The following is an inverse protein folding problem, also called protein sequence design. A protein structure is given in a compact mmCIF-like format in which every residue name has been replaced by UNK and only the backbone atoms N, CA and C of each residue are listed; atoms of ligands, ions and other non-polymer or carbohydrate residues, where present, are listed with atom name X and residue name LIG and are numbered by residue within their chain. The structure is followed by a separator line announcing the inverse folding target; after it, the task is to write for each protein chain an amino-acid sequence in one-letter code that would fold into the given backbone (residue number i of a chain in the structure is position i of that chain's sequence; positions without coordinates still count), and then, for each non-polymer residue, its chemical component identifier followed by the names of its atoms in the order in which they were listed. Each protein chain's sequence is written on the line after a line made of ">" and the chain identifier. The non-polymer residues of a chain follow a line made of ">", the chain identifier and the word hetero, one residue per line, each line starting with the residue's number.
data_IF_427964259180
#
_entry.id   IF_427964259180
#
_cell.length_a   1.000
_cell.length_b   1.000
_cell.length_c   1.000
_cell.angle_alpha   90.00
_cell.angle_beta   90.00
_cell.angle_gamma   90.00
#
_symmetry.space_group_name_H-M   'P 1'
#
loop_
_entity.id
_entity.type
_entity.pdbx_description
1 polymer ?
#
# COMPACT_ATOMS: atom_id res chain seq x y z
N UNK A 1 -44.41 -61.21 -27.64
CA UNK A 1 -44.84 -59.76 -27.07
C UNK A 1 -43.58 -59.85 -25.41
N UNK A 2 -43.03 -59.22 -25.60
CA UNK A 2 -41.89 -59.03 -24.84
C UNK A 2 -42.30 -57.97 -23.63
N UNK A 3 -42.26 -58.49 -22.84
CA UNK A 3 -42.01 -57.44 -21.24
C UNK A 3 -41.11 -56.76 -21.09
N UNK A 4 -41.22 -55.22 -21.68
CA UNK A 4 -40.29 -54.57 -21.50
C UNK A 4 -40.08 -54.49 -19.64
N UNK A 5 -39.52 -54.95 -18.62
CA UNK A 5 -40.12 -53.97 -17.29
C UNK A 5 -39.11 -53.10 -17.24
N UNK A 6 -40.22 -52.29 -16.91
CA UNK A 6 -39.68 -50.77 -16.62
C UNK A 6 -38.82 -51.02 -15.54
N UNK A 7 -37.65 -51.05 -15.38
CA UNK A 7 -36.46 -50.55 -14.42
C UNK A 7 -36.55 -49.09 -13.54
N UNK A 8 -37.51 -49.20 -12.63
CA UNK A 8 -37.68 -47.88 -11.72
C UNK A 8 -36.19 -47.49 -12.12
N UNK A 9 -35.80 -45.95 -12.82
CA UNK A 9 -34.78 -45.44 -12.10
C UNK A 9 -35.04 -44.73 -10.91
N UNK A 10 -35.31 -45.48 -9.89
CA UNK A 10 -34.96 -44.78 -8.59
C UNK A 10 -33.55 -43.80 -8.56
N UNK A 11 -33.64 -42.90 -9.25
CA UNK A 11 -32.87 -41.67 -9.07
C UNK A 11 -33.67 -41.42 -7.88
N UNK A 12 -33.18 -41.99 -6.58
CA UNK A 12 -33.35 -41.56 -5.32
C UNK A 12 -32.41 -40.26 -5.34
N UNK A 13 -33.19 -39.05 -5.31
CA UNK A 13 -32.53 -37.43 -5.27
C UNK A 13 -31.98 -37.90 -3.96
N UNK A 14 -30.81 -38.32 -3.46
CA UNK A 14 -30.75 -37.67 -1.83
C UNK A 14 -31.01 -36.40 -1.84
N UNK A 15 -32.16 -36.28 -1.52
CA UNK A 15 -32.76 -34.66 -1.02
C UNK A 15 -31.59 -34.58 0.02
N UNK A 16 -30.40 -33.65 -0.76
CA UNK A 16 -29.63 -32.84 -0.06
C UNK A 16 -30.41 -32.01 0.09
N UNK A 17 -30.53 -31.98 1.61
CA UNK A 17 -31.75 -31.28 2.05
C UNK A 17 -31.36 -29.15 2.18
N UNK A 18 -31.08 -29.01 0.87
CA UNK A 18 -30.47 -27.82 0.81
C UNK A 18 -30.91 -27.20 -0.45
N UNK A 19 -32.14 -26.86 -1.20
CA UNK A 19 -31.93 -26.12 -2.33
C UNK A 19 -32.00 -24.80 -2.02
N UNK A 20 -30.54 -24.50 -0.77
CA UNK A 20 -30.55 -23.14 -0.27
C UNK A 20 -29.51 -22.49 -1.03
N UNK A 21 -29.61 -20.84 -1.44
CA UNK A 21 -28.83 -19.76 -1.66
C UNK A 21 -27.47 -20.17 -0.32
N UNK A 22 -26.65 -19.67 -0.78
CA UNK A 22 -24.94 -19.67 -0.04
C UNK A 22 -25.88 -18.05 0.72
N UNK A 23 -25.18 -18.74 2.64
CA UNK A 23 -25.64 -17.87 3.35
C UNK A 23 -24.60 -16.73 3.74
N UNK A 24 -24.44 -15.76 4.00
CA UNK A 24 -23.49 -14.59 4.06
C UNK A 24 -24.12 -13.93 5.29
N UNK A 25 -22.56 -14.39 6.31
CA UNK A 25 -22.84 -13.21 7.60
C UNK A 25 -21.53 -12.89 7.87
N UNK A 26 -21.54 -11.01 7.96
CA UNK A 26 -20.59 -10.27 8.35
C UNK A 26 -20.35 -9.44 9.68
N UNK A 27 -19.00 -9.51 9.76
CA UNK A 27 -18.36 -8.92 11.08
C UNK A 27 -17.12 -7.97 10.76
N UNK A 28 -16.97 -7.25 11.37
CA UNK A 28 -16.01 -6.68 11.67
C UNK A 28 -15.21 -5.72 12.77
N UNK A 29 -13.95 -5.88 12.99
CA UNK A 29 -13.26 -5.44 14.30
C UNK A 29 -12.17 -4.01 13.74
N UNK A 30 -11.58 -3.61 14.67
CA UNK A 30 -10.65 -2.70 14.32
C UNK A 30 -9.29 -3.45 14.98
N UNK A 31 -8.39 -3.56 13.98
CA UNK A 31 -7.40 -4.27 14.55
C UNK A 31 -6.23 -3.25 15.38
N UNK A 32 -5.64 -3.75 16.69
CA UNK A 32 -5.22 -3.64 17.80
C UNK A 32 -4.05 -2.42 17.45
N UNK A 33 -4.06 -1.26 17.87
CA UNK A 33 -2.64 -0.64 17.76
C UNK A 33 -3.25 0.09 16.33
N UNK A 34 -3.92 -0.07 15.16
CA UNK A 34 -3.99 0.38 13.85
C UNK A 34 -5.20 0.64 14.03
N UNK A 35 -6.61 0.99 14.55
CA UNK A 35 -7.71 1.53 14.45
C UNK A 35 -8.17 2.50 13.96
N UNK A 36 -7.26 3.26 13.78
CA UNK A 36 -7.33 4.68 13.07
C UNK A 36 -7.12 4.13 11.43
N UNK A 37 -6.49 3.42 10.94
CA UNK A 37 -5.98 2.97 9.59
C UNK A 37 -6.03 1.86 9.27
N UNK A 38 -6.77 1.05 9.72
CA UNK A 38 -7.06 -0.47 9.52
C UNK A 38 -8.37 -0.87 10.16
N UNK A 39 -9.20 -1.77 9.10
CA UNK A 39 -10.21 -2.69 9.55
C UNK A 39 -10.24 -4.24 9.49
N UNK A 40 -10.67 -4.73 10.03
CA UNK A 40 -10.79 -6.23 9.87
C UNK A 40 -12.00 -6.72 9.51
N UNK A 41 -12.47 -7.33 8.26
CA UNK A 41 -13.73 -7.66 8.13
C UNK A 41 -13.85 -9.43 8.21
N UNK A 42 -14.89 -10.00 8.74
CA UNK A 42 -14.58 -10.86 8.60
C UNK A 42 -16.29 -11.58 7.68
N UNK A 43 -15.69 -12.82 7.37
CA UNK A 43 -16.76 -13.23 6.03
C UNK A 43 -17.05 -14.63 6.46
N UNK A 44 -18.45 -15.30 7.07
CA UNK A 44 -18.94 -16.49 7.09
C UNK A 44 -19.61 -16.75 6.36
N UNK A 45 -19.83 -18.07 5.81
CA UNK A 45 -21.18 -18.38 5.06
C UNK A 45 -21.16 -19.97 4.89
N UNK A 46 -22.55 -20.30 4.13
CA UNK A 46 -22.62 -21.75 3.54
C UNK A 46 -22.82 -21.82 2.10
N UNK A 47 -22.58 -23.06 1.82
CA UNK A 47 -23.14 -23.04 0.53
C UNK A 47 -22.67 -22.39 -0.37
N UNK A 48 -21.44 -21.83 -0.33
CA UNK A 48 -20.74 -21.12 -1.78
C UNK A 48 -20.11 -21.99 -2.72
N UNK A 49 -20.01 -21.94 -4.13
CA UNK A 49 -19.40 -22.41 -5.38
C UNK A 49 -18.53 -21.02 -5.61
N UNK A 50 -18.77 -20.56 -5.83
CA UNK A 50 -17.47 -19.10 -5.77
C UNK A 50 -18.68 -17.89 -4.70
N UNK A 51 -17.50 -17.07 -5.10
CA UNK A 51 -17.60 -15.87 -4.68
C UNK A 51 -16.69 -14.38 -5.24
N UNK A 52 -17.40 -13.23 -4.70
CA UNK A 52 -16.35 -12.22 -5.26
C UNK A 52 -16.97 -11.04 -3.90
N UNK A 53 -15.98 -9.79 -3.67
CA UNK A 53 -15.77 -9.02 -2.80
C UNK A 53 -15.59 -7.87 -3.50
N UNK A 54 -16.24 -6.67 -2.73
CA UNK A 54 -15.72 -5.13 -3.30
C UNK A 54 -15.29 -4.59 -1.66
N UNK A 55 -14.68 -4.04 -1.60
CA UNK A 55 -13.97 -3.13 -0.19
C UNK A 55 -13.16 -2.08 -1.07
N UNK A 56 -13.70 -0.72 -0.35
CA UNK A 56 -14.24 0.69 -0.75
C UNK A 56 -14.57 1.79 0.51
N UNK A 57 -14.41 2.69 0.61
CA UNK A 57 -14.85 4.12 1.34
C UNK A 57 -16.82 3.67 0.93
N UNK A 58 -17.67 4.02 1.42
CA UNK A 58 -18.87 3.72 1.22
C UNK A 58 -19.55 4.87 0.47
N UNK A 59 -18.78 5.68 0.29
CA UNK A 59 -18.98 6.78 -1.30
C UNK A 59 -18.98 6.17 -2.54
N UNK A 60 -17.83 5.67 -2.87
CA UNK A 60 -17.00 4.90 -3.66
C UNK A 60 -17.31 3.59 -4.27
N UNK A 61 -18.41 2.73 -3.04
CA UNK A 61 -18.40 1.89 -3.26
C UNK A 61 -20.16 1.74 -3.90
N UNK A 62 -20.55 2.94 -3.27
CA UNK A 62 -22.16 3.36 -3.40
C UNK A 62 -21.99 3.97 -5.00
N UNK A 63 -20.78 4.83 -5.53
CA UNK A 63 -21.06 5.26 -6.93
C UNK A 63 -20.72 4.22 -7.86
N UNK A 64 -20.06 3.05 -7.57
CA UNK A 64 -19.83 1.46 -8.09
C UNK A 64 -21.61 0.70 -8.23
N UNK A 65 -22.14 1.42 -7.76
CA UNK A 65 -23.43 0.43 -7.76
C UNK A 65 -24.33 1.69 -8.34
N UNK A 66 -24.26 2.87 -7.93
CA UNK A 66 -25.18 3.79 -9.18
C UNK A 66 -24.50 3.71 -10.15
N UNK A 67 -23.10 3.53 -10.78
CA UNK A 67 -22.68 3.16 -12.06
C UNK A 67 -23.87 1.81 -12.67
N UNK A 68 -24.87 1.10 -12.01
CA UNK A 68 -25.43 0.11 -12.51
C UNK A 68 -26.98 -0.02 -11.99
N UNK A 69 -27.36 0.99 -11.47
CA UNK A 69 -28.66 1.71 -11.39
C UNK A 69 -28.68 0.66 -10.00
N UNK A 70 -27.76 -0.02 -8.69
CA UNK A 70 -28.10 -0.83 -7.51
C UNK A 70 -27.67 -1.95 -8.32
N UNK A 71 -27.69 -2.47 -9.41
CA UNK A 71 -27.20 -4.19 -9.57
C UNK A 71 -26.16 -4.44 -9.48
N UNK A 72 -26.02 -5.31 -8.03
CA UNK A 72 -24.77 -5.54 -7.52
C UNK A 72 -24.13 -6.98 -8.15
N UNK A 73 -24.46 -7.56 -8.49
CA UNK A 73 -24.57 -8.44 -9.92
C UNK A 73 -23.62 -8.33 -10.75
N UNK A 74 -23.72 -7.06 -11.29
CA UNK A 74 -22.63 -6.12 -12.48
C UNK A 74 -21.87 -5.50 -11.76
N UNK A 75 -22.11 -4.97 -10.45
CA UNK A 75 -21.24 -4.44 -9.87
C UNK A 75 -19.90 -5.18 -9.63
N UNK A 76 -20.43 -6.46 -8.73
CA UNK A 76 -19.36 -7.20 -8.62
C UNK A 76 -18.49 -7.86 -9.71
N UNK A 77 -19.56 -8.50 -10.80
CA UNK A 77 -18.72 -8.33 -12.12
C UNK A 77 -17.39 -7.83 -12.49
N UNK A 78 -17.88 -6.53 -12.24
CA UNK A 78 -16.72 -5.40 -13.14
C UNK A 78 -15.47 -5.32 -12.12
N UNK A 79 -15.99 -5.12 -10.77
CA UNK A 79 -15.02 -4.90 -9.89
C UNK A 79 -14.50 -5.59 -8.07
N UNK A 80 -15.39 -6.84 -9.03
CA UNK A 80 -15.31 -7.65 -7.32
C UNK A 80 -13.99 -8.20 -7.36
N UNK A 81 -13.20 -8.36 -6.47
CA UNK A 81 -12.45 -9.58 -6.19
C UNK A 81 -12.83 -11.14 -5.95
N UNK A 82 -12.35 -11.91 -6.69
CA UNK A 82 -12.83 -13.74 -6.75
C UNK A 82 -12.04 -13.93 -5.05
N UNK A 83 -12.84 -14.83 -4.41
CA UNK A 83 -12.29 -15.49 -3.33
C UNK A 83 -11.33 -16.96 -3.79
N UNK A 84 -10.39 -17.19 -3.47
CA UNK A 84 -9.69 -18.41 -3.72
C UNK A 84 -10.26 -19.52 -3.39
N UNK A 85 -10.26 -20.57 -4.35
CA UNK A 85 -10.47 -21.82 -3.62
C UNK A 85 -10.24 -21.65 -1.55
N UNK A 86 -9.09 -22.27 -1.54
CA UNK A 86 -8.72 -21.97 -0.14
C UNK A 86 -9.79 -21.28 0.68
N UNK A 87 -10.12 -19.85 -0.02
CA UNK A 87 -10.59 -18.73 1.41
C UNK A 87 -11.78 -19.62 0.96
N UNK A 88 -12.29 -19.58 0.33
CA UNK A 88 -13.76 -20.11 0.46
C UNK A 88 -13.95 -21.13 1.22
N UNK A 89 -13.20 -22.26 1.26
CA UNK A 89 -12.72 -23.10 2.44
C UNK A 89 -13.11 -22.36 4.00
N UNK A 90 -12.15 -21.90 3.78
CA UNK A 90 -11.85 -20.53 5.25
C UNK A 90 -13.14 -20.33 5.92
N UNK A 91 -13.68 -19.24 4.80
CA UNK A 91 -15.43 -18.68 4.71
C UNK A 91 -15.84 -19.82 5.18
N UNK A 92 -16.23 -20.47 4.98
CA UNK A 92 -17.20 -21.86 5.85
C UNK A 92 -17.34 -22.18 6.33
N UNK A 93 -15.70 -22.40 7.38
CA UNK A 93 -15.18 -22.92 8.37
C UNK A 93 -16.33 -21.73 9.77
N UNK A 94 -16.20 -22.93 10.88
CA UNK A 94 -16.58 -21.82 11.51
C UNK A 94 -15.65 -20.90 12.24
N UNK A 95 -14.45 -20.43 11.77
CA UNK A 95 -13.88 -19.46 12.22
C UNK A 95 -14.39 -18.06 11.55
N UNK A 96 -14.60 -18.77 10.15
CA UNK A 96 -15.14 -17.47 8.90
C UNK A 96 -13.66 -17.10 8.48
N UNK A 97 -13.45 -16.37 7.35
CA UNK A 97 -12.51 -15.48 6.29
C UNK A 97 -11.97 -14.72 6.93
N UNK A 98 -11.40 -14.15 7.42
CA UNK A 98 -10.93 -12.53 7.96
C UNK A 98 -10.43 -11.65 6.25
N UNK A 99 -10.61 -10.51 6.17
CA UNK A 99 -9.86 -10.04 5.40
C UNK A 99 -9.41 -8.17 5.59
N UNK A 100 -7.78 -8.69 6.16
CA UNK A 100 -7.08 -7.44 6.96
C UNK A 100 -7.17 -6.40 6.20
N UNK A 101 -7.60 -4.84 6.00
CA UNK A 101 -7.28 -3.79 4.96
C UNK A 101 -6.31 -3.03 6.16
N UNK A 102 -5.29 -2.63 5.28
CA UNK A 102 -5.02 -1.45 6.50
C UNK A 102 -4.25 -0.30 5.10
N UNK A 103 -3.68 0.71 5.93
CA UNK A 103 -3.25 2.17 4.97
C UNK A 103 -4.83 2.69 4.50
N UNK A 104 -5.94 2.47 5.69
CA UNK A 104 -6.94 2.98 5.41
C UNK A 104 -6.93 4.69 6.09
N UNK A 105 -8.09 5.59 5.28
CA UNK A 105 -8.04 7.02 6.34
C UNK A 105 -8.53 6.86 7.50
N UNK A 106 -8.17 8.04 8.34
CA UNK A 106 -8.99 7.88 9.55
C UNK A 106 -10.36 8.75 9.76
N UNK A 107 -11.02 8.81 10.82
CA UNK A 107 -12.29 8.49 10.55
C UNK A 107 -13.15 8.55 9.14
N UNK A 108 -13.10 7.33 8.49
CA UNK A 108 -13.66 7.55 7.14
C UNK A 108 -14.61 6.02 6.82
N UNK A 109 -15.89 6.19 6.65
CA UNK A 109 -16.54 4.73 6.36
C UNK A 109 -16.42 3.75 5.09
N UNK A 110 -15.95 2.82 5.61
CA UNK A 110 -15.75 1.47 4.85
C UNK A 110 -16.87 0.84 4.27
N UNK A 111 -17.24 0.20 3.16
CA UNK A 111 -18.03 -0.56 2.73
C UNK A 111 -17.43 -2.00 2.27
N UNK A 112 -17.86 -2.91 3.20
CA UNK A 112 -17.34 -4.20 2.56
C UNK A 112 -18.54 -4.75 1.94
N UNK A 113 -18.78 -5.25 0.21
CA UNK A 113 -20.16 -5.88 -0.42
C UNK A 113 -19.24 -6.91 -0.60
N UNK A 114 -19.99 -8.89 -0.20
CA UNK A 114 -20.14 -10.00 -0.32
C UNK A 114 -21.01 -10.53 -1.40
N UNK A 115 -20.60 -10.90 -2.48
CA UNK A 115 -22.03 -11.84 -3.58
C UNK A 115 -21.07 -13.45 -3.18
N UNK A 116 -22.20 -14.05 -2.65
CA UNK A 116 -21.80 -15.67 -3.26
C UNK A 116 -22.82 -16.07 -3.85
N UNK A 117 -22.53 -17.11 -4.56
CA UNK A 117 -22.86 -17.97 -6.00
C UNK A 117 -22.92 -19.47 -5.49
N UNK A 118 -24.06 -20.28 -5.51
CA UNK A 118 -24.24 -21.83 -6.28
C UNK A 118 -25.22 -21.99 -7.03
N UNK A 119 -25.83 -23.23 -7.51
CA UNK A 119 -26.32 -23.79 -8.42
C UNK A 119 -27.89 -23.17 -8.14
N UNK A 120 -28.13 -23.02 -7.01
CA UNK A 120 -29.41 -22.25 -6.25
C UNK A 120 -29.55 -20.74 -6.56
N UNK A 121 -28.69 -19.81 -6.75
CA UNK A 121 -28.84 -18.83 -6.97
C UNK A 121 -27.05 -17.85 -6.36
N UNK A 122 -27.70 -16.78 -6.17
CA UNK A 122 -26.95 -15.59 -5.55
C UNK A 122 -27.33 -14.88 -4.28
N UNK A 123 -26.84 -14.67 -3.38
CA UNK A 123 -26.51 -13.64 -2.28
C UNK A 123 -25.85 -12.28 -2.21
N UNK A 124 -26.04 -11.54 -1.61
CA UNK A 124 -25.51 -10.52 -1.51
C UNK A 124 -25.74 -9.74 -0.21
N UNK A 125 -24.14 -9.59 0.86
CA UNK A 125 -24.57 -8.67 1.98
C UNK A 125 -23.63 -7.51 2.21
N UNK A 126 -24.08 -6.69 2.74
CA UNK A 126 -22.94 -5.71 3.21
C UNK A 126 -23.05 -4.93 4.62
N UNK A 127 -22.13 -5.11 4.36
CA UNK A 127 -21.50 -3.99 6.18
C UNK A 127 -20.75 -2.85 5.88
N UNK A 128 -20.60 -1.81 6.61
CA UNK A 128 -19.96 -0.72 6.84
C UNK A 128 -19.08 -0.76 8.45
N UNK A 129 -17.97 -0.16 8.23
CA UNK A 129 -17.46 -0.04 9.43
C UNK A 129 -16.52 1.34 9.02
N UNK A 130 -16.05 2.24 10.24
CA UNK A 130 -15.56 2.96 10.23
C UNK A 130 -14.01 3.10 11.27
N UNK A 131 -13.57 3.60 10.47
CA UNK A 131 -11.74 3.66 11.27
C UNK A 131 -11.73 4.78 12.19
N UNK A 132 -11.10 4.24 13.51
CA UNK A 132 -11.55 5.60 14.39
C UNK A 132 -10.64 7.06 14.20
N UNK A 133 -10.48 8.11 14.94
CA UNK A 133 -9.97 8.83 15.18
C UNK A 133 -8.56 8.40 15.58
N UNK A 134 -7.35 9.21 14.82
CA UNK A 134 -5.97 8.59 15.06
C UNK A 134 -6.09 9.62 16.49
N UNK A 135 -5.73 8.61 17.87
CA UNK A 135 -5.19 9.31 18.90
C UNK A 135 -4.16 10.14 18.94
N UNK A 136 -3.87 11.30 19.66
CA UNK A 136 -2.52 11.96 19.36
C UNK A 136 -1.23 11.76 20.02
N UNK A 137 0.14 11.34 18.87
CA UNK A 137 1.08 11.03 19.71
C UNK A 137 1.77 11.53 20.37
N UNK A 138 2.72 11.82 20.94
CA UNK A 138 4.14 12.31 21.71
C UNK A 138 4.31 13.19 21.03
N UNK A 139 4.76 14.28 22.08
CA UNK A 139 4.84 15.99 21.41
C UNK A 139 6.17 15.66 20.38
N UNK A 140 6.91 14.92 20.44
CA UNK A 140 8.00 14.96 19.89
C UNK A 140 7.59 13.89 18.51
N UNK A 141 6.78 13.02 18.56
CA UNK A 141 6.18 12.44 17.61
C UNK A 141 5.34 13.29 16.46
N UNK A 142 4.48 13.94 17.26
CA UNK A 142 4.08 15.19 15.99
C UNK A 142 4.88 16.29 15.66
N UNK A 143 6.09 16.40 15.94
CA UNK A 143 6.93 17.39 15.48
C UNK A 143 6.96 17.35 13.82
N UNK A 144 7.41 15.95 13.64
CA UNK A 144 7.76 15.35 12.27
C UNK A 144 6.29 15.33 11.31
N UNK A 145 5.54 14.89 11.72
CA UNK A 145 3.93 15.73 10.63
C UNK A 145 3.90 16.61 10.06
N UNK A 146 3.45 16.99 9.19
CA UNK A 146 3.42 17.58 8.00
C UNK A 146 4.20 18.04 6.79
N UNK A 147 4.15 18.88 5.83
CA UNK A 147 4.40 19.26 4.62
C UNK A 147 6.21 20.05 4.91
N UNK A 148 7.36 19.49 4.70
CA UNK A 148 8.85 19.63 4.55
C UNK A 148 9.16 19.85 3.44
N UNK A 149 10.10 20.98 3.26
CA UNK A 149 11.62 21.45 2.18
C UNK A 149 12.00 19.97 2.41
N UNK A 150 12.76 19.90 1.67
CA UNK A 150 13.82 19.12 1.39
C UNK A 150 14.77 19.67 0.45
N UNK A 151 16.10 20.04 1.21
CA UNK A 151 17.43 20.41 0.23
C UNK A 151 17.92 19.71 0.88
N UNK A 152 18.95 18.74 -0.59
CA UNK A 152 20.43 17.89 -0.99
C UNK A 152 20.79 18.65 -2.01
N UNK A 153 21.89 17.82 -2.14
CA UNK A 153 22.88 17.84 -3.35
C UNK A 153 22.31 17.28 -4.47
N UNK A 154 22.55 17.49 -5.57
CA UNK A 154 22.33 17.11 -7.47
C UNK A 154 23.26 15.87 -7.01
N UNK A 155 22.48 14.54 -7.84
CA UNK A 155 23.53 13.31 -7.98
C UNK A 155 24.42 13.46 -9.14
N UNK A 156 23.87 14.45 -9.99
CA UNK A 156 24.16 14.71 -11.26
C UNK A 156 24.86 15.69 -11.33
N UNK A 157 24.74 17.02 -10.84
CA UNK A 157 25.44 17.95 -10.71
C UNK A 157 26.10 18.20 -9.89
N UNK A 158 27.53 18.06 -9.91
CA UNK A 158 28.64 18.37 -8.59
C UNK A 158 28.00 19.70 -8.04
N UNK A 159 27.33 19.74 -6.57
CA UNK A 159 27.69 20.96 -5.83
C UNK A 159 26.96 21.83 -5.73
N UNK A 160 25.26 21.19 -7.18
CA UNK A 160 24.38 21.95 -7.47
C UNK A 160 22.91 21.22 -5.74
N UNK A 161 22.56 22.65 -5.63
CA UNK A 161 21.57 21.98 -4.38
C UNK A 161 20.30 22.12 -4.77
N UNK A 162 19.77 20.90 -4.68
CA UNK A 162 18.19 20.83 -5.08
C UNK A 162 17.28 20.90 -3.83
N UNK A 163 15.99 21.27 -4.53
CA UNK A 163 14.87 21.17 -3.16
C UNK A 163 13.76 20.77 -3.56
N UNK A 164 13.08 20.21 -2.94
CA UNK A 164 11.72 19.96 -3.21
C UNK A 164 10.75 19.92 -2.12
N UNK A 165 9.13 19.02 -1.99
CA UNK A 165 8.39 19.35 -0.85
C UNK A 165 7.87 17.33 -1.07
N UNK A 166 8.10 17.30 0.52
CA UNK A 166 7.56 15.98 1.23
C UNK A 166 5.95 16.32 2.01
N UNK A 167 5.72 15.24 2.42
CA UNK A 167 4.99 15.11 3.34
C UNK A 167 5.22 13.80 4.34
N UNK A 168 5.34 14.23 5.47
CA UNK A 168 5.56 13.14 6.41
C UNK A 168 4.13 13.25 7.28
N UNK A 169 3.23 11.72 6.88
CA UNK A 169 1.99 11.59 7.60
C UNK A 169 2.29 10.01 8.44
N UNK A 170 1.39 10.53 9.98
CA UNK A 170 1.62 9.35 11.03
C UNK A 170 0.97 8.13 10.35
N UNK A 171 1.88 6.88 10.70
CA UNK A 171 1.31 5.61 10.40
C UNK A 171 0.90 5.03 11.62
N UNK A 172 2.07 4.36 12.23
CA UNK A 172 1.52 3.96 13.48
C UNK A 172 2.16 4.85 14.68
N UNK A 173 1.37 5.14 15.51
CA UNK A 173 1.46 6.40 16.44
C UNK A 173 2.54 5.92 16.89
N UNK A 174 3.50 7.35 17.65
CA UNK A 174 4.96 6.81 18.29
C UNK A 174 5.65 5.62 17.54
N UNK A 175 5.44 5.21 16.30
CA UNK A 175 6.73 4.05 15.93
C UNK A 175 6.96 4.24 14.39
N UNK A 176 6.34 5.31 13.72
CA UNK A 176 6.49 5.40 12.56
C UNK A 176 5.73 6.70 11.37
N UNK A 177 6.25 6.91 10.36
CA UNK A 177 5.35 7.67 9.61
C UNK A 177 5.52 7.23 8.00
N UNK A 178 4.40 7.49 7.07
CA UNK A 178 4.35 7.36 5.88
C UNK A 178 5.08 8.77 5.17
N UNK A 179 5.63 8.53 4.03
CA UNK A 179 6.84 9.52 3.24
C UNK A 179 6.25 9.52 2.09
N UNK A 180 5.57 10.63 1.62
CA UNK A 180 5.18 10.70 0.49
C UNK A 180 5.93 11.76 -0.28
N UNK A 181 5.77 12.36 -1.49
CA UNK A 181 6.22 12.86 -2.68
C UNK A 181 8.12 12.87 -2.49
N UNK A 182 8.77 12.20 -2.07
CA UNK A 182 9.76 12.43 -1.91
C UNK A 182 10.74 12.07 -3.21
N UNK A 183 11.28 13.16 -3.84
CA UNK A 183 12.07 13.10 -4.81
C UNK A 183 10.74 13.35 -5.92
N UNK A 184 10.08 14.41 -6.49
CA UNK A 184 8.59 14.76 -6.97
C UNK A 184 9.43 14.83 -8.92
N UNK A 185 9.48 14.10 -9.40
CA UNK A 185 9.25 14.45 -10.88
C UNK A 185 8.78 15.75 -11.49
N UNK A 186 9.38 16.43 -12.22
CA UNK A 186 8.63 17.29 -12.79
C UNK A 186 8.27 16.93 -14.22
N UNK A 187 7.76 15.48 -14.59
CA UNK A 187 7.00 15.08 -15.53
C UNK A 187 5.57 14.57 -14.56
N UNK A 188 4.75 16.01 -14.68
CA UNK A 188 3.59 15.63 -14.43
C UNK A 188 3.17 14.24 -13.89
N UNK A 189 1.72 14.38 -13.52
CA UNK A 189 1.15 13.01 -12.29
C UNK A 189 2.25 12.27 -12.38
N UNK A 190 1.98 11.54 -11.44
CA UNK A 190 2.77 10.42 -10.84
C UNK A 190 1.06 9.97 -10.91
N UNK A 191 1.06 8.33 -11.50
CA UNK A 191 -0.36 8.37 -11.69
C UNK A 191 -0.37 7.31 -10.03
N UNK A 192 0.71 6.94 -9.71
CA UNK A 192 0.79 5.83 -8.48
C UNK A 192 2.16 6.58 -7.80
N UNK A 193 1.48 6.56 -6.48
CA UNK A 193 2.66 7.05 -5.11
C UNK A 193 3.00 5.78 -3.95
N UNK A 194 4.10 6.05 -4.22
CA UNK A 194 4.95 4.57 -3.56
C UNK A 194 5.23 5.01 -2.28
N UNK A 195 5.09 5.51 -1.45
CA UNK A 195 5.26 6.08 -0.17
C UNK A 195 6.24 4.68 0.96
N UNK A 196 7.19 5.58 1.38
CA UNK A 196 7.97 4.58 2.22
C UNK A 196 7.99 4.93 4.07
N UNK A 197 8.39 3.89 4.63
CA UNK A 197 7.98 4.22 6.46
C UNK A 197 9.28 5.07 6.60
N UNK A 198 9.22 5.85 7.35
CA UNK A 198 9.82 6.44 8.63
C UNK A 198 9.57 6.12 9.54
N UNK A 199 10.69 5.00 10.27
CA UNK A 199 10.46 4.71 11.71
C UNK A 199 11.21 5.82 12.40
N UNK A 200 10.64 5.49 13.47
CA UNK A 200 10.67 6.66 14.98
C UNK A 200 10.92 6.05 15.96
N UNK A 201 11.96 6.15 16.29
CA UNK A 201 12.64 5.92 17.62
C UNK A 201 12.16 6.48 18.84
N UNK A 202 11.59 5.87 19.71
CA UNK A 202 10.84 6.72 20.94
C UNK A 202 11.98 6.91 22.09
N UNK A 203 12.80 6.67 21.77
CA UNK A 203 13.87 6.90 23.03
C UNK A 203 14.60 7.74 23.13
N UNK A 204 14.98 8.00 21.99
CA UNK A 204 16.03 9.17 22.07
C UNK A 204 14.98 10.30 20.36
N UNK A 205 13.87 10.08 20.03
CA UNK A 205 13.56 10.80 19.16
C UNK A 205 13.62 10.85 17.48
N UNK A 206 14.76 10.23 17.22
CA UNK A 206 15.71 10.02 15.85
C UNK A 206 14.45 9.04 15.24
N UNK A 207 14.60 9.23 13.87
CA UNK A 207 13.86 8.53 12.70
C UNK A 207 14.95 8.44 11.86
N UNK A 208 14.03 7.33 11.09
CA UNK A 208 15.36 6.22 10.45
C UNK A 208 14.69 5.56 9.20
N UNK A 209 15.19 5.40 8.28
CA UNK A 209 14.69 4.95 6.20
C UNK A 209 15.71 3.39 6.63
N UNK A 210 14.88 2.63 6.26
CA UNK A 210 15.45 1.15 6.05
C UNK A 210 15.17 0.87 4.23
N UNK A 211 16.33 -0.04 4.20
CA UNK A 211 16.66 -0.29 2.70
C UNK A 211 15.70 -1.43 2.21
N UNK A 212 15.09 -2.14 2.91
CA UNK A 212 14.63 -3.80 2.93
C UNK A 212 12.85 -3.26 3.04
N UNK A 213 12.48 -2.26 2.33
CA UNK A 213 10.77 -2.02 2.01
C UNK A 213 10.16 -2.90 1.08
N UNK A 214 9.09 -3.04 0.88
CA UNK A 214 8.68 -3.33 -0.42
C UNK A 214 7.30 -2.40 -0.43
N UNK A 215 7.12 -1.47 -1.56
CA UNK A 215 6.39 -0.43 -1.75
C UNK A 215 5.54 -0.56 -2.67
N UNK A 216 4.76 -1.92 -2.32
CA UNK A 216 3.55 -2.61 -3.44
C UNK A 216 4.27 -2.79 -4.79
N UNK A 217 3.07 -2.78 -5.72
CA UNK A 217 3.33 -3.11 -7.19
C UNK A 217 3.15 -2.01 -7.86
N UNK A 218 3.75 -2.46 -9.16
CA UNK A 218 3.53 -1.37 -10.18
C UNK A 218 3.16 -1.82 -11.49
N UNK A 219 1.93 -1.70 -12.14
CA UNK A 219 1.52 -2.74 -12.93
C UNK A 219 1.17 -3.87 -13.49
N UNK A 220 0.87 -4.31 -12.36
CA UNK A 220 0.56 -5.59 -11.83
C UNK A 220 1.58 -6.57 -12.29
N UNK A 221 2.94 -6.10 -12.37
CA UNK A 221 4.10 -6.86 -12.91
C UNK A 221 5.15 -6.73 -12.09
N UNK A 222 5.82 -5.84 -11.70
CA UNK A 222 6.27 -5.51 -10.74
C UNK A 222 6.39 -4.86 -9.34
N UNK A 223 7.51 -5.80 -8.51
CA UNK A 223 7.39 -5.14 -6.96
C UNK A 223 8.39 -3.96 -6.99
N UNK A 224 7.78 -3.28 -5.95
CA UNK A 224 8.58 -2.25 -5.65
C UNK A 224 9.41 -1.79 -4.68
N UNK A 225 10.69 -1.82 -4.46
CA UNK A 225 11.64 -2.13 -3.16
C UNK A 225 12.61 -0.71 -2.96
N UNK A 226 12.33 0.07 -1.90
CA UNK A 226 13.31 0.84 -1.58
C UNK A 226 14.58 0.41 -1.13
N UNK A 227 15.81 1.12 -1.85
CA UNK A 227 17.24 0.35 -1.28
C UNK A 227 18.06 1.60 -1.24
N UNK A 228 19.38 1.59 -0.44
CA UNK A 228 20.02 2.40 -0.22
C UNK A 228 20.83 2.52 -1.55
N UNK A 229 21.70 3.81 -2.16
CA UNK A 229 22.70 4.41 -3.49
C UNK A 229 23.98 4.24 -2.99
N UNK A 230 24.59 3.65 -3.25
CA UNK A 230 25.97 4.17 -3.26
C UNK A 230 26.73 3.75 -4.60
N UNK A 231 27.93 4.48 -4.70
CA UNK A 231 28.93 4.62 -5.54
C UNK A 231 30.00 3.28 -5.41
N UNK A 232 30.06 2.39 -5.94
CA UNK A 232 31.07 1.43 -5.87
C UNK A 232 32.52 1.51 -6.10
N UNK A 233 33.62 0.49 -5.55
CA UNK A 233 34.80 1.07 -6.33
C UNK A 233 35.24 1.64 -7.73
N UNK A 234 34.62 1.67 -8.23
CA UNK A 234 34.56 2.40 -9.77
C UNK A 234 33.82 3.34 -10.43
N UNK A 235 33.58 4.25 -8.93
CA UNK A 235 32.50 5.40 -9.15
C UNK A 235 31.15 4.91 -9.61
N UNK A 236 30.50 3.77 -9.77
CA UNK A 236 29.52 3.33 -10.67
C UNK A 236 28.27 3.26 -9.29
N UNK A 237 27.36 3.52 -10.09
CA UNK A 237 25.77 3.77 -8.74
C UNK A 237 25.38 2.24 -8.88
N UNK A 238 25.48 2.08 -7.43
CA UNK A 238 25.34 0.55 -6.97
C UNK A 238 24.10 0.80 -5.57
N UNK A 239 23.50 -0.55 -5.61
CA UNK A 239 22.36 -0.40 -4.35
C UNK A 239 22.51 -1.47 -3.52
N UNK A 240 22.32 -1.39 -2.58
CA UNK A 240 22.72 -1.72 -1.52
C UNK A 240 21.11 -2.11 -0.76
N UNK A 241 20.79 -3.47 0.29
CA UNK A 241 19.83 -3.91 0.72
C UNK A 241 20.52 -4.17 2.19
N UNK A 242 20.04 -3.68 3.20
CA UNK A 242 20.24 -4.08 4.97
C UNK A 242 18.63 -4.06 5.46
N UNK A 243 18.94 -4.48 6.62
CA UNK A 243 17.73 -4.57 7.74
C UNK A 243 18.27 -3.21 8.67
N UNK A 244 19.23 -3.23 8.49
CA UNK A 244 19.99 -2.32 9.52
C UNK A 244 19.48 -0.69 9.36
N UNK A 245 19.24 0.37 9.67
CA UNK A 245 19.08 1.50 9.38
C UNK A 245 20.06 2.61 9.29
N UNK A 246 20.78 2.92 8.06
CA UNK A 246 21.89 3.24 8.04
C UNK A 246 21.18 4.41 7.01
N UNK A 247 19.89 4.74 6.79
CA UNK A 247 19.77 6.47 6.91
C UNK A 247 19.10 6.51 8.22
N UNK A 248 19.39 7.94 8.47
CA UNK A 248 18.69 8.36 10.35
C UNK A 248 18.77 9.72 10.20
N UNK A 249 18.11 10.28 10.67
CA UNK A 249 18.13 11.81 11.41
C UNK A 249 17.30 12.06 12.74
N UNK A 250 17.35 12.99 13.23
CA UNK A 250 16.80 13.88 14.60
C UNK A 250 15.98 15.16 14.26
N UNK A 251 15.39 15.35 14.47
CA UNK A 251 14.62 17.00 14.81
C UNK A 251 15.60 17.64 16.05
N UNK A 252 15.73 18.83 15.22
CA UNK A 252 16.68 19.77 15.41
C UNK A 252 15.47 20.94 16.55
N UNK A 253 14.95 21.10 17.69
CA UNK A 253 14.16 22.32 18.14
C UNK A 253 14.91 23.08 17.79
N UNK A 254 15.97 23.58 17.94
CA UNK A 254 16.58 24.65 18.24
C UNK A 254 16.41 25.61 16.72
N UNK A 255 16.72 24.89 15.84
CA UNK A 255 16.61 25.38 14.14
C UNK A 255 15.21 24.72 13.52
N UNK A 256 14.10 24.09 14.22
CA UNK A 256 13.06 23.98 13.50
C UNK A 256 13.70 22.82 12.58
N UNK A 257 14.23 21.94 11.88
CA UNK A 257 14.72 21.42 11.12
C UNK A 257 15.09 19.84 11.63
N UNK A 258 15.45 19.07 10.71
CA UNK A 258 15.40 17.84 10.68
C UNK A 258 16.29 17.62 9.53
N UNK A 259 17.58 16.91 10.40
CA UNK A 259 19.03 16.40 9.52
C UNK A 259 18.60 14.91 9.03
N UNK A 260 18.69 14.26 7.95
CA UNK A 260 18.50 13.30 7.69
C UNK A 260 20.32 12.35 7.19
N UNK A 261 21.02 12.39 7.86
CA UNK A 261 22.48 11.83 7.00
C UNK A 261 22.30 10.37 6.44
N UNK A 262 23.11 9.80 5.84
CA UNK A 262 23.40 9.12 5.20
C UNK A 262 24.56 8.04 5.94
N UNK A 263 24.50 7.16 6.05
CA UNK A 263 25.78 5.88 7.13
C UNK A 263 26.43 5.40 5.89
N UNK A 264 27.69 4.52 6.60
CA UNK A 264 28.46 3.62 5.72
C UNK A 264 28.20 1.71 6.23
N UNK A 265 28.36 1.05 5.10
CA UNK A 265 28.22 -0.30 5.58
C UNK A 265 29.31 -0.73 5.12
N UNK A 266 30.03 -2.06 5.69
CA UNK A 266 30.76 -3.20 4.85
C UNK A 266 30.11 -3.84 3.89
N UNK A 267 30.71 -3.95 2.76
CA UNK A 267 30.36 -4.92 1.27
C UNK A 267 30.63 -6.08 1.74
N UNK A 268 30.11 -7.05 0.26
CA UNK A 268 30.74 -8.81 1.06
C UNK A 268 32.24 -8.71 0.42
N UNK A 269 32.90 -7.61 0.26
CA UNK A 269 34.46 -7.97 -0.20
C UNK A 269 35.01 -7.03 1.76
N UNK A 270 34.35 -7.00 2.48
CA UNK A 270 34.55 -6.14 3.84
C UNK A 270 34.92 -4.84 2.95
N UNK A 271 34.56 -4.63 2.40
CA UNK A 271 35.35 -2.46 1.75
C UNK A 271 33.96 -1.94 2.45
N UNK A 272 34.60 -0.64 3.41
CA UNK A 272 33.56 0.26 3.75
C UNK A 272 33.09 0.94 2.47
N UNK A 273 31.69 0.91 2.18
CA UNK A 273 31.05 1.52 1.31
C UNK A 273 30.17 2.82 2.01
N UNK A 274 30.18 3.92 1.58
CA UNK A 274 29.40 4.82 2.23
C UNK A 274 27.92 4.99 1.35
N UNK A 275 26.94 4.92 1.83
CA UNK A 275 25.28 5.38 1.16
C UNK A 275 26.08 7.21 0.79
N UNK A 276 24.70 7.43 -0.70
CA UNK A 276 24.84 8.16 -0.90
C UNK A 276 23.22 8.74 -1.49
N UNK A 277 22.24 7.53 -1.42
CA UNK A 277 21.27 8.03 -1.09
C UNK A 277 20.02 6.90 -0.89
N UNK A 278 18.54 7.67 -1.27
CA UNK A 278 17.77 6.33 -1.85
C UNK A 278 17.03 6.30 -3.00
N UNK A 279 17.03 4.86 -3.42
CA UNK A 279 16.52 4.34 -4.45
C UNK A 279 15.24 3.27 -4.89
N UNK A 280 14.53 3.43 -5.88
CA UNK A 280 13.58 2.70 -6.07
C UNK A 280 14.22 1.22 -7.04
N UNK A 281 13.59 0.23 -6.83
CA UNK A 281 14.34 -0.85 -7.75
C UNK A 281 13.19 -1.60 -8.12
N UNK A 282 12.77 -2.07 -9.26
CA UNK A 282 11.88 -2.93 -9.55
C UNK A 282 11.93 -4.33 -9.72
N UNK A 283 11.26 -5.19 -9.21
CA UNK A 283 11.72 -6.78 -9.11
C UNK A 283 10.34 -7.45 -9.62
N UNK A 284 10.84 -8.67 -10.78
CA UNK A 284 9.82 -9.65 -11.30
C UNK A 284 10.93 -10.55 -11.56
N UNK A 285 10.04 -11.95 -11.45
CA UNK A 285 10.70 -13.12 -12.57
C UNK A 285 11.86 -13.85 -11.24
N UNK A 286 12.69 -13.01 -10.19
CA UNK A 286 13.50 -13.25 -9.72
C UNK A 286 14.76 -12.49 -10.20
N UNK A 287 14.74 -11.21 -10.71
CA UNK A 287 15.73 -10.21 -11.10
C UNK A 287 15.20 -8.76 -10.82
N UNK A 288 16.34 -8.01 -10.26
CA UNK A 288 15.98 -6.80 -10.22
C UNK A 288 16.27 -5.86 -11.42
N UNK A 289 15.44 -4.85 -11.85
CA UNK A 289 15.64 -4.00 -12.64
C UNK A 289 15.87 -2.14 -12.48
N UNK A 290 16.43 -1.56 -13.01
CA UNK A 290 16.42 0.00 -12.49
C UNK A 290 14.77 0.33 -12.79
N UNK A 291 14.74 0.82 -11.45
CA UNK A 291 13.00 1.99 -11.97
C UNK A 291 13.20 2.96 -13.48
N UNK A 292 11.73 2.70 -13.65
CA UNK A 292 11.48 4.02 -14.43
C UNK A 292 11.40 5.06 -13.90
N UNK A 293 12.00 6.52 -14.79
CA UNK A 293 12.07 8.01 -14.40
C UNK A 293 10.84 8.39 -13.44
N UNK A 294 9.29 7.71 -13.97
CA UNK A 294 8.54 8.32 -13.18
C UNK A 294 7.84 7.51 -12.16
N UNK A 295 8.47 6.57 -11.66
CA UNK A 295 8.57 6.19 -10.19
C UNK A 295 10.02 6.11 -9.38
N UNK A 296 10.61 6.56 -10.05
CA UNK A 296 12.28 7.13 -8.78
C UNK A 296 11.86 8.37 -8.05
N UNK A 297 12.26 7.91 -7.02
CA UNK A 297 12.98 9.18 -5.89
C UNK A 297 13.40 10.16 -6.48
N UNK A 298 13.32 11.09 -7.14
CA UNK A 298 14.08 12.33 -7.61
C UNK A 298 13.61 13.32 -8.68
N UNK A 299 14.60 14.04 -9.05
CA UNK A 299 14.01 15.54 -10.06
C UNK A 299 14.41 14.64 -11.38
N UNK A 300 13.78 14.94 -12.45
CA UNK A 300 14.05 14.18 -13.72
C UNK A 300 15.08 15.25 -14.43
N UNK A 301 15.69 15.52 -14.80
CA UNK A 301 16.65 16.47 -15.53
C UNK A 301 17.16 15.90 -17.07
N UNK A 302 16.82 17.03 -18.08
CA UNK A 302 17.11 16.97 -19.75
C UNK A 302 15.27 16.14 -19.91
N UNK A 303 15.31 16.31 -21.36
CA UNK A 303 14.28 16.05 -21.99
C UNK A 303 14.64 14.72 -22.75
N UNK A 304 13.29 13.41 -23.90
CA UNK A 304 13.49 12.85 -24.02
C UNK A 304 14.72 11.65 -24.04
N UNK A 305 15.34 11.01 -24.85
CA UNK A 305 15.70 9.95 -24.46
C UNK A 305 17.56 10.37 -23.61
N UNK A 306 17.54 11.52 -23.32
CA UNK A 306 18.43 12.06 -22.45
C UNK A 306 17.93 12.30 -21.15
N UNK A 307 16.18 12.45 -20.91
CA UNK A 307 16.20 12.65 -18.86
C UNK A 307 16.90 11.43 -18.45
N UNK A 308 17.19 12.02 -17.62
CA UNK A 308 18.13 11.08 -15.89
C UNK A 308 17.16 11.49 -14.77
N UNK A 309 17.23 10.54 -14.04
CA UNK A 309 16.26 10.77 -12.47
C UNK A 309 18.06 11.38 -11.61
N UNK A 310 17.73 12.26 -11.42
CA UNK A 310 18.49 13.01 -10.26
C UNK A 310 18.26 12.77 -8.97
N UNK A 311 18.37 11.63 -7.99
CA UNK A 311 17.73 11.57 -7.12
C UNK A 311 18.66 12.15 -5.77
N UNK A 312 18.93 12.98 -5.50
CA UNK A 312 19.91 13.97 -4.63
C UNK A 312 20.86 12.98 -3.70
N UNK A 313 21.64 13.86 -3.51
CA UNK A 313 22.76 13.12 -2.13
C UNK A 313 22.94 13.27 -0.68
N UNK A 314 22.08 12.77 0.20
CA UNK A 314 22.79 13.25 1.12
C UNK A 314 23.63 14.27 1.82
N UNK A 315 23.38 14.70 2.97
CA UNK A 315 22.45 14.85 4.31
C UNK A 315 21.49 15.45 2.97
N UNK A 316 20.50 14.87 3.96
CA UNK A 316 18.62 15.93 3.45
C UNK A 316 18.44 16.76 4.70
N UNK A 317 18.39 18.12 4.21
CA UNK A 317 17.76 18.71 5.50
C UNK A 317 16.46 19.46 5.15
N UNK A 318 15.54 19.07 6.07
CA UNK A 318 14.14 19.16 5.91
C UNK A 318 13.48 20.51 6.80
N UNK A 319 13.51 21.63 6.25
CA UNK A 319 12.57 22.82 7.38
C UNK A 319 11.02 22.52 6.36
N UNK A 320 10.27 23.02 7.88
CA UNK A 320 9.15 23.10 7.75
C UNK A 320 8.63 23.85 6.59
N UNK A 321 7.95 23.75 5.86
CA UNK A 321 7.15 24.34 4.64
C UNK A 321 6.27 25.13 4.84
N UNK A 322 6.13 26.45 4.28
CA UNK A 322 5.20 27.53 4.93
C UNK A 322 3.83 26.64 4.45
N UNK A 323 2.74 27.36 5.26
CA UNK A 323 1.28 26.58 5.08
C UNK A 323 0.48 26.57 3.90
N UNK A 324 0.91 27.94 2.83
CA UNK A 324 0.69 28.31 1.61
C UNK A 324 1.11 26.66 0.95
N UNK A 325 2.24 26.45 0.97
CA UNK A 325 2.98 25.21 0.46
C UNK A 325 2.16 23.90 0.42
N UNK A 326 1.14 23.63 1.19
CA UNK A 326 0.71 22.52 1.93
C UNK A 326 -0.46 22.26 0.93
N UNK A 327 -0.66 22.80 0.11
CA UNK A 327 -2.18 22.35 -1.32
C UNK A 327 -1.41 21.00 -1.51
N UNK A 328 -2.49 20.12 -0.93
CA UNK A 328 -2.19 18.51 -1.50
C UNK A 328 -2.25 19.01 -2.88
N UNK A 329 -1.44 18.47 -3.76
CA UNK A 329 -1.66 17.87 -5.14
C UNK A 329 -2.82 17.29 -5.78
N UNK A 330 -4.15 17.61 -6.11
CA UNK A 330 -5.06 17.24 -6.23
C UNK A 330 -4.71 15.78 -6.84
N UNK A 331 -4.58 15.01 -6.24
CA UNK A 331 -4.80 13.72 -7.03
C UNK A 331 -5.76 13.21 -8.00
N UNK A 332 -5.29 12.61 -9.21
CA UNK A 332 -6.20 12.20 -10.26
C UNK A 332 -7.16 11.55 -9.38
N UNK A 333 -8.77 11.36 -9.95
CA UNK A 333 -10.19 10.82 -9.44
C UNK A 333 -9.10 9.37 -9.59
N UNK A 334 -8.23 8.52 -8.81
CA UNK A 334 -8.40 7.40 -9.51
C UNK A 334 -9.76 6.50 -9.80
N UNK A 335 -9.38 5.69 -11.04
CA UNK A 335 -10.45 4.61 -11.51
C UNK A 335 -10.53 4.00 -10.44
N UNK A 336 -12.21 3.21 -9.80
CA UNK A 336 -12.77 3.21 -8.81
C UNK A 336 -11.94 1.57 -8.92
N UNK A 337 -10.80 0.75 -7.82
CA UNK A 337 -10.37 -0.37 -7.76
C UNK A 337 -10.88 -1.12 -6.69
N UNK A 338 -11.38 -2.17 -6.11
CA UNK A 338 -11.47 -2.76 -4.75
C UNK A 338 -10.61 -2.53 -3.83
N UNK A 339 -9.97 -2.76 -2.81
CA UNK A 339 -9.15 -2.73 -1.72
C UNK A 339 -8.96 -4.03 -1.76
N UNK A 340 -7.93 -4.60 -1.91
CA UNK A 340 -7.51 -5.65 -1.94
C UNK A 340 -6.51 -5.94 0.10
N UNK A 341 -6.61 -7.29 0.83
CA UNK A 341 -6.54 -7.36 1.71
C UNK A 341 -4.86 -7.79 1.89
N UNK A 342 -3.88 -7.09 3.14
CA UNK A 342 -2.92 -6.98 3.19
C UNK A 342 -2.30 -8.62 3.08
N UNK A 343 -2.36 -9.34 3.52
CA UNK A 343 -2.12 -10.67 2.98
C UNK A 343 -1.88 -11.02 1.60
N UNK A 344 -2.72 -9.93 0.46
CA UNK A 344 -2.79 -10.75 -1.20
C UNK A 344 -1.71 -9.34 -1.41
N UNK A 345 -0.99 -8.67 -1.11
CA UNK A 345 0.06 -7.92 -1.40
C UNK A 345 1.22 -7.93 -1.18
N UNK A 346 1.42 -9.21 -0.71
CA UNK A 346 2.58 -9.54 -0.02
C UNK A 346 3.78 -10.71 -1.39
#
# INVERSE_FOLDING_TARGET
>A
MADYAMIPTAWGGVSDGTKAKPTIALSYALPENMEYHGINFTVKGTEFKSGKYIVGTTELVQSVLDEFDGDMEKATNKYGIGFTATQLETLMSDAGLMLEFHDLEPQTEYMLLVRGQNVHGLTFETLTATTAVRPQGSADYERYIGTWTVTTTSSEVTGQPQTYTIRIEPYRNDKSYKVYDWGVTTLGSKEEDFPFILSYNEADGSVGINSYEDLGMYGFTYYIYLRYRFLNEQSQPSIWVSEDTLVSGAYDAASNEITITCGTFNDNSGITQKITGLDYVLYTGGKYYEAQNLIRPGYLIGEGDNAKVDYGVGPYKLTKAPAAAAVPAKRPAKKFESLRPASETK
#
